data_IF_152209659565
#
_entry.id   IF_152209659565
#
_cell.length_a   1.000
_cell.length_b   1.000
_cell.length_c   1.000
_cell.angle_alpha   90.00
_cell.angle_beta   90.00
_cell.angle_gamma   90.00
#
_symmetry.space_group_name_H-M   'P 1'
#
loop_
_entity.id
_entity.type
_entity.pdbx_description
1 polymer ?
#
# COMPACT_ATOMS: atom_id res chain seq x y z
N UNK A 1 -1.37 -12.43 -23.42
CA UNK A 1 -0.12 -11.98 -23.98
C UNK A 1 0.88 -10.94 -23.94
N UNK A 2 1.41 -10.70 -22.63
CA UNK A 2 2.19 -9.21 -22.93
C UNK A 2 3.21 -8.92 -23.98
N UNK A 3 3.38 -7.97 -24.70
CA UNK A 3 4.36 -7.52 -25.43
C UNK A 3 5.71 -7.25 -24.71
N UNK A 4 7.23 -7.77 -24.59
CA UNK A 4 7.93 -7.23 -23.81
C UNK A 4 8.19 -6.78 -24.92
N UNK A 5 9.11 -5.21 -23.92
CA UNK A 5 9.98 -4.21 -25.08
C UNK A 5 11.43 -4.33 -24.43
N UNK A 6 12.07 -4.25 -25.24
CA UNK A 6 13.35 -4.17 -25.26
C UNK A 6 13.42 -2.76 -23.87
N UNK A 7 14.02 -3.03 -23.27
CA UNK A 7 14.78 -1.93 -22.34
C UNK A 7 15.26 -0.51 -22.82
N UNK A 8 15.78 -0.33 -23.81
CA UNK A 8 16.75 0.23 -24.72
C UNK A 8 15.73 1.43 -25.03
N UNK A 9 14.45 1.14 -24.88
CA UNK A 9 13.96 2.19 -25.74
C UNK A 9 13.34 3.08 -24.77
N UNK A 10 13.90 3.27 -23.50
CA UNK A 10 13.21 4.21 -22.66
C UNK A 10 14.45 4.36 -21.60
N UNK A 11 15.63 4.26 -21.91
CA UNK A 11 16.57 4.59 -21.14
C UNK A 11 17.36 5.81 -21.91
N UNK A 12 17.36 7.09 -22.45
CA UNK A 12 17.72 8.06 -23.27
C UNK A 12 19.18 8.02 -21.79
N UNK A 13 20.63 7.77 -22.07
CA UNK A 13 21.45 7.95 -21.67
C UNK A 13 22.17 6.42 -20.82
N UNK A 14 22.01 5.32 -21.41
CA UNK A 14 22.00 4.08 -21.27
C UNK A 14 24.03 3.73 -21.06
N UNK A 15 24.61 3.44 -19.94
CA UNK A 15 25.87 3.57 -19.99
C UNK A 15 26.78 2.85 -21.13
N UNK A 16 27.92 3.02 -21.45
CA UNK A 16 28.46 2.71 -22.72
C UNK A 16 28.89 1.01 -22.42
N UNK A 17 29.03 0.41 -21.17
CA UNK A 17 29.11 -0.87 -20.74
C UNK A 17 27.96 -1.63 -20.80
N UNK A 18 26.94 -1.26 -21.02
CA UNK A 18 25.92 -2.23 -21.49
C UNK A 18 25.21 -2.34 -23.06
N UNK A 19 25.92 -1.48 -23.73
CA UNK A 19 25.78 -1.73 -25.05
C UNK A 19 26.52 -2.88 -25.85
N UNK A 20 27.73 -4.01 -24.90
CA UNK A 20 28.32 -4.55 -25.11
C UNK A 20 27.33 -6.07 -24.80
N UNK A 21 26.56 -6.11 -24.48
CA UNK A 21 25.51 -7.71 -23.97
C UNK A 21 24.79 -7.74 -25.16
N UNK A 22 25.64 -8.88 -25.58
CA UNK A 22 24.88 -9.51 -26.82
C UNK A 22 23.33 -10.33 -26.95
N UNK A 23 23.14 -10.14 -25.66
CA UNK A 23 22.03 -10.72 -25.23
C UNK A 23 21.29 -9.52 -24.93
N UNK A 24 20.12 -9.08 -25.36
CA UNK A 24 19.23 -8.34 -24.59
C UNK A 24 18.83 -8.43 -23.34
N UNK A 25 18.88 -7.81 -22.11
CA UNK A 25 18.08 -8.15 -21.47
C UNK A 25 16.66 -7.80 -21.51
N UNK A 26 16.15 -8.32 -20.77
CA UNK A 26 14.39 -8.91 -21.15
C UNK A 26 14.27 -7.80 -19.20
N UNK A 27 12.66 -7.28 -19.99
CA UNK A 27 12.63 -6.55 -18.24
C UNK A 27 12.05 -7.61 -17.18
N UNK A 28 12.11 -9.03 -18.12
CA UNK A 28 11.59 -10.53 -17.00
C UNK A 28 13.05 -11.07 -16.59
N UNK A 29 14.41 -10.54 -17.31
CA UNK A 29 15.82 -11.23 -16.60
C UNK A 29 16.24 -9.80 -15.25
N UNK A 30 15.00 -8.92 -14.84
CA UNK A 30 15.49 -7.95 -14.06
C UNK A 30 14.62 -8.84 -12.36
N UNK A 31 13.62 -9.68 -12.94
CA UNK A 31 13.14 -10.86 -11.76
C UNK A 31 14.36 -11.51 -11.05
N UNK A 32 13.78 -11.42 -9.83
CA UNK A 32 14.61 -12.18 -8.92
C UNK A 32 13.12 -13.69 -8.66
N UNK A 33 12.88 -14.93 -8.77
CA UNK A 33 12.29 -15.40 -7.33
C UNK A 33 12.62 -15.19 -6.39
N UNK A 34 11.60 -15.68 -5.24
CA UNK A 34 11.64 -15.55 -3.73
C UNK A 34 12.86 -15.88 -2.94
N UNK A 35 13.49 -16.92 -3.61
CA UNK A 35 14.72 -17.46 -3.31
C UNK A 35 15.97 -16.69 -3.53
N UNK A 36 15.96 -16.42 -4.65
CA UNK A 36 17.00 -15.44 -5.00
C UNK A 36 16.81 -14.29 -4.98
N UNK A 37 15.69 -13.63 -4.45
CA UNK A 37 15.56 -12.41 -3.33
C UNK A 37 16.06 -12.40 -2.29
N UNK A 38 16.55 -13.49 -1.77
CA UNK A 38 17.07 -13.22 -0.73
C UNK A 38 18.43 -13.65 -0.25
N UNK A 39 19.49 -13.71 -1.19
CA UNK A 39 20.86 -13.92 -1.37
C UNK A 39 21.27 -12.76 -1.32
N UNK A 40 20.92 -11.16 -2.06
CA UNK A 40 21.25 -9.85 -1.84
C UNK A 40 21.46 -9.60 -0.60
N UNK A 41 20.84 -9.91 0.48
CA UNK A 41 20.74 -9.80 2.05
C UNK A 41 21.99 -9.69 2.64
N UNK A 42 22.42 -11.13 1.87
CA UNK A 42 24.05 -11.98 3.08
C UNK A 42 25.27 -11.39 1.90
N UNK A 43 24.99 -10.70 1.32
CA UNK A 43 26.27 -9.97 0.64
C UNK A 43 26.86 -9.22 1.43
N UNK A 44 28.26 -8.97 1.19
CA UNK A 44 28.52 -7.79 2.00
C UNK A 44 28.22 -6.22 1.51
N UNK A 45 27.67 -6.22 0.40
CA UNK A 45 27.01 -5.09 0.36
C UNK A 45 25.36 -4.71 0.56
N UNK A 46 24.92 -6.19 1.22
CA UNK A 46 23.23 -6.26 1.63
C UNK A 46 23.55 -6.16 2.91
N UNK A 47 22.15 -6.19 3.86
CA UNK A 47 21.62 -5.99 4.88
C UNK A 47 22.81 -5.66 6.24
N UNK A 48 22.90 -4.89 6.86
CA UNK A 48 23.78 -5.23 7.87
C UNK A 48 23.66 -6.39 8.37
N UNK A 49 24.32 -7.18 9.26
CA UNK A 49 24.05 -8.36 10.16
C UNK A 49 23.00 -8.24 11.13
N UNK A 50 22.71 -6.97 11.92
CA UNK A 50 21.78 -6.74 12.73
C UNK A 50 20.53 -6.82 12.38
N UNK A 51 20.59 -5.81 11.09
CA UNK A 51 18.89 -5.94 10.17
C UNK A 51 18.60 -7.23 9.59
N UNK A 52 19.27 -8.79 9.93
CA UNK A 52 18.96 -9.81 9.06
C UNK A 52 17.96 -10.21 9.71
N UNK A 53 16.66 -9.96 10.24
CA UNK A 53 15.67 -10.47 10.97
C UNK A 53 15.03 -11.02 9.66
N UNK A 54 13.99 -12.30 10.29
CA UNK A 54 13.13 -12.76 9.68
C UNK A 54 11.65 -11.75 8.90
N UNK A 55 11.35 -10.86 9.63
CA UNK A 55 10.78 -9.97 9.77
C UNK A 55 10.52 -8.94 9.05
N UNK A 56 12.16 -8.73 8.74
CA UNK A 56 12.59 -7.41 8.11
C UNK A 56 12.97 -7.69 6.44
N UNK A 57 13.43 -8.94 6.29
CA UNK A 57 13.98 -9.67 5.06
C UNK A 57 12.27 -10.40 4.32
N UNK A 58 11.56 -10.76 4.71
CA UNK A 58 9.93 -11.10 4.29
C UNK A 58 9.29 -9.58 4.39
N UNK A 59 9.30 -8.82 4.89
CA UNK A 59 8.86 -7.54 4.46
C UNK A 59 9.30 -6.58 3.09
N UNK A 60 10.79 -6.89 2.92
CA UNK A 60 11.52 -6.11 1.67
C UNK A 60 11.15 -7.57 0.55
N UNK A 61 11.00 -8.45 0.72
CA UNK A 61 10.87 -9.15 -0.72
C UNK A 61 9.64 -9.41 -1.00
N UNK A 62 8.88 -9.22 -0.33
CA UNK A 62 7.14 -9.13 -0.61
C UNK A 62 6.99 -7.55 -1.03
N UNK A 63 7.47 -6.19 -0.47
CA UNK A 63 7.34 -5.15 -1.00
C UNK A 63 7.82 -5.05 -2.53
N UNK A 64 8.67 -6.20 -2.84
CA UNK A 64 9.81 -5.70 -3.81
C UNK A 64 9.30 -7.79 -4.91
N UNK A 65 8.52 -6.95 -5.92
CA UNK A 65 8.04 -8.06 -6.17
C UNK A 65 8.98 -8.64 -7.35
N UNK A 66 10.29 -9.53 -6.96
CA UNK A 66 11.48 -9.88 -7.41
C UNK A 66 12.28 -8.71 -8.17
N UNK A 67 11.87 -7.86 -7.98
CA UNK A 67 13.01 -6.54 -8.39
C UNK A 67 14.09 -6.24 -8.47
N UNK A 68 15.16 -6.46 -9.17
CA UNK A 68 16.51 -6.96 -8.38
C UNK A 68 16.69 -5.24 -8.23
N UNK A 69 16.82 -4.33 -9.14
CA UNK A 69 16.97 -2.92 -8.47
C UNK A 69 15.88 -2.07 -8.15
N UNK A 70 15.26 -2.63 -7.51
CA UNK A 70 13.98 -1.67 -6.31
C UNK A 70 14.83 -2.72 -5.10
N UNK A 71 15.02 -3.98 -5.08
CA UNK A 71 15.66 -4.48 -3.62
C UNK A 71 16.57 -3.99 -3.37
N UNK A 72 17.81 -3.56 -4.51
CA UNK A 72 18.98 -2.96 -4.18
C UNK A 72 19.07 -1.68 -3.69
N UNK A 73 17.61 -0.43 -4.16
CA UNK A 73 17.65 0.68 -3.46
C UNK A 73 16.94 0.78 -2.15
N UNK A 74 16.14 -0.59 -1.77
CA UNK A 74 15.91 -0.09 -0.68
C UNK A 74 16.74 -1.16 0.57
N UNK A 75 17.29 -1.85 -0.01
CA UNK A 75 18.82 -2.75 1.35
C UNK A 75 19.59 -1.48 1.50
N UNK A 76 19.74 -0.69 0.35
CA UNK A 76 20.95 0.37 0.40
C UNK A 76 20.46 1.54 1.04
N UNK A 77 19.32 2.01 1.06
CA UNK A 77 18.47 3.19 1.83
C UNK A 77 18.21 2.85 3.47
N UNK A 78 18.15 1.05 3.43
CA UNK A 78 17.68 0.90 5.08
C UNK A 78 18.96 0.51 5.54
N UNK A 79 20.17 0.54 5.27
CA UNK A 79 21.80 0.38 5.65
C UNK A 79 21.65 1.79 5.78
N UNK A 80 21.89 2.51 4.75
CA UNK A 80 22.12 4.06 5.31
C UNK A 80 21.35 4.71 6.44
N UNK A 81 19.88 4.53 6.47
CA UNK A 81 19.74 4.93 7.18
C UNK A 81 20.02 4.32 8.76
N UNK A 82 20.19 3.06 8.97
CA UNK A 82 20.74 2.22 10.23
C UNK A 82 21.71 2.77 10.30
N UNK A 83 22.57 3.07 9.80
CA UNK A 83 24.08 3.88 10.14
C UNK A 83 24.06 5.02 10.71
N UNK A 84 22.90 5.71 10.04
CA UNK A 84 22.88 7.12 10.45
C UNK A 84 22.23 7.67 11.68
N UNK A 85 21.36 6.04 12.32
CA UNK A 85 20.45 6.34 13.85
C UNK A 85 20.88 5.65 14.20
N UNK A 86 20.41 5.53 15.48
CA UNK A 86 20.52 4.81 17.28
C UNK A 86 20.25 3.27 16.86
N UNK A 87 20.81 2.88 15.83
CA UNK A 87 20.55 1.18 15.43
C UNK A 87 19.43 0.20 15.83
N UNK A 88 18.11 1.19 16.26
CA UNK A 88 16.48 0.67 16.83
C UNK A 88 16.06 0.01 15.33
N UNK A 89 16.22 -1.49 15.61
CA UNK A 89 15.17 -2.02 14.39
C UNK A 89 14.01 -1.56 14.59
N UNK A 90 13.56 -0.94 15.56
CA UNK A 90 11.40 -0.36 15.54
C UNK A 90 12.05 1.20 14.74
N UNK A 91 13.20 2.07 14.73
CA UNK A 91 12.91 2.85 13.47
C UNK A 91 13.48 2.57 12.58
N UNK A 92 14.32 1.58 11.98
CA UNK A 92 14.27 0.74 10.73
C UNK A 92 12.94 0.40 10.18
N UNK A 93 12.20 -0.17 11.44
CA UNK A 93 11.04 -0.86 10.27
C UNK A 93 10.16 0.66 10.39
N UNK A 94 9.66 2.15 11.17
CA UNK A 94 9.51 2.98 10.84
C UNK A 94 9.83 3.51 9.60
N UNK A 95 10.87 3.62 8.98
CA UNK A 95 11.77 4.19 8.33
C UNK A 95 11.23 3.51 6.93
N UNK A 96 11.21 2.26 6.78
CA UNK A 96 10.54 1.20 5.75
C UNK A 96 8.92 1.69 5.76
N UNK A 97 8.37 2.27 6.11
CA UNK A 97 6.43 2.82 6.15
C UNK A 97 6.58 4.20 6.07
N UNK A 98 7.90 4.80 6.11
CA UNK A 98 7.87 6.50 6.15
C UNK A 98 7.66 7.13 4.61
N UNK A 99 7.35 8.22 4.89
CA UNK A 99 7.04 8.80 3.53
C UNK A 99 8.91 9.33 2.85
N UNK A 100 9.93 9.33 3.53
CA UNK A 100 10.90 9.67 2.54
C UNK A 100 11.46 8.26 1.92
N UNK A 101 11.17 6.75 2.61
CA UNK A 101 11.42 5.77 1.61
C UNK A 101 10.68 5.38 0.62
N UNK A 102 8.91 5.97 0.53
CA UNK A 102 8.42 6.09 -0.31
C UNK A 102 8.80 6.94 -1.62
N UNK A 103 9.25 8.04 -1.26
CA UNK A 103 9.94 9.13 -2.43
C UNK A 103 10.95 8.50 -2.52
N UNK A 104 11.94 8.20 -2.13
CA UNK A 104 12.96 7.58 -3.05
C UNK A 104 12.43 6.61 -4.00
N UNK A 105 11.44 5.68 -3.90
CA UNK A 105 11.57 3.85 -4.51
C UNK A 105 10.44 4.49 -5.36
N UNK A 106 9.60 5.81 -4.74
CA UNK A 106 8.96 6.32 -6.16
C UNK A 106 9.53 6.48 -7.21
N UNK A 107 10.64 7.37 -7.48
CA UNK A 107 11.48 7.48 -8.53
C UNK A 107 11.92 6.13 -9.45
N UNK A 108 11.69 5.00 -9.20
CA UNK A 108 11.72 3.74 -9.91
C UNK A 108 10.47 3.52 -10.85
N UNK A 109 9.30 4.08 -10.28
CA UNK A 109 8.02 4.71 -11.30
C UNK A 109 8.14 5.56 -12.06
N UNK A 110 8.98 6.36 -12.38
CA UNK A 110 9.41 7.54 -13.02
C UNK A 110 8.67 8.58 -12.38
N UNK A 111 8.41 9.76 -13.33
CA UNK A 111 7.44 11.21 -12.59
C UNK A 111 5.77 10.75 -12.67
N UNK A 112 5.52 9.64 -13.09
CA UNK A 112 3.84 8.96 -13.34
C UNK A 112 3.32 9.58 -11.81
N UNK A 113 2.92 10.96 -11.56
CA UNK A 113 1.98 11.58 -10.18
C UNK A 113 0.92 11.67 -10.65
N UNK A 114 -0.01 11.45 -11.40
CA UNK A 114 -1.36 11.45 -11.72
C UNK A 114 -2.32 11.04 -11.04
N UNK A 115 -3.84 11.49 -10.40
CA UNK A 115 -4.64 11.19 -9.80
C UNK A 115 -5.38 10.12 -11.16
N UNK A 116 -5.95 9.44 -10.94
CA UNK A 116 -6.90 8.93 -12.36
C UNK A 116 -7.78 9.63 -12.50
N UNK A 117 -8.03 9.41 -14.25
CA UNK A 117 -8.51 10.67 -14.89
C UNK A 117 -10.29 10.15 -14.67
N UNK A 118 -10.83 9.35 -14.01
CA UNK A 118 -12.63 8.85 -13.98
C UNK A 118 -12.78 8.48 -12.43
N UNK A 119 -13.66 8.85 -11.85
CA UNK A 119 -14.08 8.54 -10.72
C UNK A 119 -14.53 6.54 -11.07
N UNK A 120 -14.85 6.03 -11.52
CA UNK A 120 -15.11 5.07 -12.50
C UNK A 120 -13.72 3.99 -11.90
N UNK A 121 -12.86 4.76 -12.95
CA UNK A 121 -10.96 4.39 -12.51
C UNK A 121 -10.38 4.09 -10.98
N UNK A 122 -10.80 5.80 -10.85
CA UNK A 122 -10.33 5.47 -9.27
C UNK A 122 -11.40 4.39 -8.00
N UNK A 123 -12.34 4.51 -8.59
CA UNK A 123 -13.33 3.57 -8.03
C UNK A 123 -12.66 1.95 -7.75
N UNK A 124 -12.21 1.58 -9.25
CA UNK A 124 -11.79 0.34 -9.38
C UNK A 124 -10.27 0.37 -8.77
N UNK A 125 -9.74 1.29 -8.54
CA UNK A 125 -8.25 1.20 -7.89
C UNK A 125 -8.29 0.89 -6.51
N UNK A 126 -9.71 1.31 -6.23
CA UNK A 126 -9.43 1.30 -4.47
C UNK A 126 -10.27 0.24 -4.38
N UNK A 127 -11.17 -0.60 -5.15
CA UNK A 127 -11.73 -1.70 -5.09
C UNK A 127 -10.55 -3.06 -4.81
N UNK A 128 -9.46 -2.79 -6.30
CA UNK A 128 -8.34 -3.70 -5.90
C UNK A 128 -7.49 -3.42 -4.84
N UNK A 129 -7.59 -2.75 -3.83
CA UNK A 129 -6.95 -2.27 -2.58
C UNK A 129 -7.56 -3.52 -1.46
N UNK A 130 -9.39 -3.01 -1.20
CA UNK A 130 -9.81 -3.04 -0.20
C UNK A 130 -10.56 -5.01 -0.36
N UNK A 131 -10.34 -5.69 -1.56
CA UNK A 131 -11.06 -6.25 -1.88
C UNK A 131 -9.77 -7.88 -2.61
N UNK A 132 -8.83 -7.27 -3.04
CA UNK A 132 -8.41 -8.28 -3.95
C UNK A 132 -8.38 -8.14 -5.31
N UNK A 133 -8.01 -9.20 -6.22
CA UNK A 133 -7.72 -9.07 -7.54
C UNK A 133 -9.10 -8.40 -8.04
N UNK A 134 -9.45 -7.62 -8.86
CA UNK A 134 -10.58 -7.34 -9.37
C UNK A 134 -10.80 -7.19 -11.06
N UNK A 135 -12.21 -7.33 -11.40
CA UNK A 135 -12.41 -7.41 -13.14
C UNK A 135 -12.46 -6.16 -13.27
N UNK A 136 -11.37 -5.63 -14.18
CA UNK A 136 -11.50 -3.94 -14.79
C UNK A 136 -13.13 -3.57 -15.67
N UNK A 137 -13.50 -2.43 -15.04
CA UNK A 137 -14.82 -1.94 -16.04
C UNK A 137 -14.29 -1.96 -17.52
N UNK A 138 -15.41 -1.85 -18.11
CA UNK A 138 -15.11 -1.65 -19.45
C UNK A 138 -14.38 0.18 -19.87
N UNK A 139 -13.09 0.04 -19.85
CA UNK A 139 -11.88 1.05 -20.25
C UNK A 139 -12.03 1.93 -21.57
N UNK A 140 -12.53 2.81 -22.17
CA UNK A 140 -12.72 3.62 -23.57
C UNK A 140 -11.31 4.72 -23.75
N UNK A 141 -11.00 5.34 -24.56
CA UNK A 141 -9.94 6.41 -24.38
C UNK A 141 -8.74 7.08 -23.32
N UNK A 142 -9.41 7.59 -22.98
CA UNK A 142 -8.18 8.03 -21.57
C UNK A 142 -7.61 6.91 -20.76
N UNK A 143 -8.63 6.63 -20.17
CA UNK A 143 -8.96 5.25 -19.23
C UNK A 143 -8.12 4.36 -19.42
N UNK A 144 -7.93 3.99 -20.91
CA UNK A 144 -7.58 2.80 -21.50
C UNK A 144 -6.39 2.86 -21.29
N UNK A 145 -6.06 3.75 -21.94
CA UNK A 145 -4.47 4.86 -22.18
C UNK A 145 -3.72 4.94 -20.70
N UNK A 146 -4.35 4.82 -19.65
CA UNK A 146 -3.86 5.60 -18.42
C UNK A 146 -3.58 3.95 -17.72
N UNK A 147 -4.63 3.54 -18.30
CA UNK A 147 -4.29 1.48 -17.17
C UNK A 147 -3.58 1.23 -18.00
N UNK A 148 -3.40 0.82 -19.32
CA UNK A 148 -1.70 0.64 -19.67
C UNK A 148 -1.00 1.32 -19.28
N UNK A 149 -0.67 2.09 -18.94
CA UNK A 149 0.31 2.82 -18.08
C UNK A 149 0.71 1.81 -16.85
N UNK A 150 -0.11 2.37 -15.74
CA UNK A 150 -0.05 1.73 -14.48
C UNK A 150 0.43 0.15 -14.95
N UNK A 151 -0.25 -0.69 -15.92
CA UNK A 151 0.56 -2.13 -16.46
C UNK A 151 2.10 -1.62 -16.49
N UNK A 152 2.52 -1.00 -17.43
CA UNK A 152 3.89 -0.77 -18.40
C UNK A 152 4.74 -0.09 -17.02
N UNK A 153 4.43 0.31 -15.94
CA UNK A 153 4.83 0.66 -14.70
C UNK A 153 4.86 -0.12 -13.89
N UNK A 154 4.62 -1.44 -14.01
CA UNK A 154 4.50 -2.29 -12.90
C UNK A 154 3.57 -2.02 -11.60
N UNK A 155 2.71 -1.09 -11.75
CA UNK A 155 2.01 -0.90 -10.62
C UNK A 155 0.70 -1.86 -10.36
N UNK A 156 0.39 -1.83 -11.66
CA UNK A 156 -0.72 -2.94 -11.53
C UNK A 156 -0.24 -4.12 -12.33
N UNK A 157 -1.05 -5.37 -11.80
CA UNK A 157 -0.78 -6.42 -12.81
C UNK A 157 -2.47 -7.44 -13.36
N UNK A 158 -2.38 -7.75 -14.12
CA UNK A 158 -3.40 -8.71 -14.56
C UNK A 158 -3.24 -10.68 -14.77
N UNK A 159 -4.16 -11.06 -13.83
CA UNK A 159 -3.58 -12.53 -13.40
C UNK A 159 -4.12 -13.16 -14.84
N UNK A 160 -3.73 -14.23 -14.80
CA UNK A 160 -4.72 -15.06 -15.53
C UNK A 160 -5.93 -15.80 -15.94
N UNK A 161 -6.99 -15.43 -14.63
CA UNK A 161 -8.27 -15.25 -14.41
C UNK A 161 -8.80 -13.71 -15.09
N UNK A 162 -7.60 -12.56 -15.95
CA UNK A 162 -8.15 -11.49 -16.13
C UNK A 162 -8.69 -10.59 -14.98
N UNK A 163 -8.34 -11.22 -13.67
CA UNK A 163 -8.72 -10.15 -12.68
C UNK A 163 -7.09 -9.35 -12.55
N UNK A 164 -7.07 -8.01 -11.65
CA UNK A 164 -6.68 -6.95 -12.10
C UNK A 164 -6.20 -6.88 -10.20
N UNK A 165 -4.63 -6.76 -10.04
CA UNK A 165 -4.70 -6.31 -8.20
C UNK A 165 -3.21 -5.08 -8.50
N UNK A 166 -2.77 -4.91 -7.54
CA UNK A 166 -1.11 -4.12 -7.52
C UNK A 166 -0.56 -4.91 -7.27
N UNK A 167 0.20 -4.73 -7.97
CA UNK A 167 1.75 -5.45 -7.82
C UNK A 167 2.13 -6.20 -6.83
N UNK A 168 2.12 -5.04 -5.85
CA UNK A 168 3.27 -5.19 -4.25
C UNK A 168 2.24 -3.86 -3.40
N UNK A 169 2.41 -4.32 -1.76
CA UNK A 169 2.09 -3.82 -1.43
C UNK A 169 2.65 -1.85 -1.09
N UNK A 170 3.98 -2.07 -1.73
CA UNK A 170 4.97 -0.65 -1.87
C UNK A 170 4.09 -0.26 -3.03
N UNK A 171 3.25 -0.58 -4.14
CA UNK A 171 3.02 0.21 -5.10
C UNK A 171 1.50 0.40 -4.95
N UNK A 172 1.02 -0.49 -3.60
CA UNK A 172 -0.15 0.30 -3.25
C UNK A 172 -0.21 1.74 -2.31
N UNK A 173 0.73 1.40 -1.23
CA UNK A 173 1.61 2.89 -0.89
C UNK A 173 1.65 4.33 -1.79
N UNK A 174 2.52 3.77 -2.75
CA UNK A 174 3.31 4.66 -4.12
C UNK A 174 1.57 5.02 -4.58
N UNK A 175 1.03 4.55 -4.60
CA UNK A 175 0.26 5.23 -5.34
C UNK A 175 -1.85 5.77 -4.97
N UNK A 176 -1.65 5.47 -3.43
CA UNK A 176 -2.43 5.92 -2.52
C UNK A 176 -2.96 7.37 -2.24
N UNK A 177 -2.03 8.33 -2.24
CA UNK A 177 -2.09 9.61 -2.11
C UNK A 177 -3.23 10.33 -3.54
N UNK A 178 -2.76 9.51 -4.78
CA UNK A 178 -3.45 9.91 -6.25
C UNK A 178 -4.45 9.53 -6.37
N UNK A 179 -5.07 8.37 -5.35
CA UNK A 179 -6.47 7.79 -4.89
C UNK A 179 -7.02 8.64 -4.07
N UNK A 180 -6.85 9.45 -3.42
CA UNK A 180 -7.62 10.14 -2.35
C UNK A 180 -6.76 11.73 -2.48
N UNK A 181 -6.80 12.13 -3.17
CA UNK A 181 -6.03 13.83 -3.35
C UNK A 181 -6.66 14.77 -2.53
N UNK A 182 -8.02 14.52 -2.14
CA UNK A 182 -8.37 15.43 -1.05
C UNK A 182 -8.56 14.84 0.70
N UNK A 183 -7.35 14.91 1.01
CA UNK A 183 -6.26 15.18 2.29
C UNK A 183 -6.96 16.19 3.28
N UNK A 184 -6.87 16.09 4.96
CA UNK A 184 -7.17 16.57 5.82
C UNK A 184 -5.87 17.85 5.85
N UNK A 185 -6.01 18.89 6.87
CA UNK A 185 -4.65 19.98 7.31
C UNK A 185 -5.81 20.56 8.81
N UNK A 186 -5.27 20.16 9.68
CA UNK A 186 -4.24 19.76 10.05
C UNK A 186 -4.36 18.22 10.57
N UNK A 187 -3.23 16.88 10.73
CA UNK A 187 -3.11 15.99 11.45
C UNK A 187 -4.30 16.08 12.50
N UNK A 188 -5.16 15.58 13.18
CA UNK A 188 -6.26 14.99 14.41
C UNK A 188 -5.09 15.29 15.68
N UNK A 189 -5.18 15.83 16.43
CA UNK A 189 -4.37 15.76 17.55
C UNK A 189 -4.38 13.68 18.53
N UNK A 190 -4.32 13.24 18.20
CA UNK A 190 -5.09 11.62 18.33
C UNK A 190 -5.43 11.20 17.59
N UNK A 191 -5.21 9.33 17.66
CA UNK A 191 -5.54 8.23 17.22
C UNK A 191 -6.97 8.23 17.41
N UNK A 192 -7.56 8.74 18.56
CA UNK A 192 -8.92 8.17 19.11
C UNK A 192 -9.78 9.30 17.96
N UNK A 193 -9.25 10.39 17.92
CA UNK A 193 -9.91 11.78 17.43
C UNK A 193 -9.93 11.18 15.88
N UNK A 194 -8.72 11.04 15.20
CA UNK A 194 -8.77 10.59 14.14
C UNK A 194 -9.83 9.15 13.60
N UNK A 195 -10.09 8.05 14.09
CA UNK A 195 -11.14 7.17 14.15
C UNK A 195 -12.12 7.49 14.08
N UNK A 196 -12.23 8.33 15.26
CA UNK A 196 -14.22 8.90 15.78
C UNK A 196 -14.69 9.72 14.03
N UNK A 197 -13.21 10.64 13.38
CA UNK A 197 -13.59 11.45 12.04
C UNK A 197 -13.94 10.05 11.10
N UNK A 198 -12.73 9.42 10.99
CA UNK A 198 -12.68 8.75 9.93
C UNK A 198 -14.03 7.42 9.73
N UNK A 199 -14.80 7.18 10.94
CA UNK A 199 -15.75 6.84 11.19
C UNK A 199 -17.37 7.13 11.12
N UNK A 200 -17.04 8.62 11.61
CA UNK A 200 -18.27 9.65 11.55
C UNK A 200 -18.39 9.89 9.65
N UNK A 201 -17.41 9.89 8.89
CA UNK A 201 -17.72 10.42 7.65
C UNK A 201 -17.73 9.31 6.89
N UNK A 202 -18.16 7.80 7.19
CA UNK A 202 -18.89 6.83 6.16
C UNK A 202 -20.10 7.23 6.52
N UNK A 203 -20.45 6.76 4.91
CA UNK A 203 -22.24 6.45 4.24
C UNK A 203 -22.47 5.57 4.81
N UNK A 204 -23.64 5.87 5.78
CA UNK A 204 -24.68 4.30 6.32
C UNK A 204 -25.35 3.89 4.83
N UNK A 205 -25.82 4.68 4.04
CA UNK A 205 -26.31 4.06 2.67
C UNK A 205 -25.57 3.35 1.92
N UNK A 206 -24.20 3.94 1.95
CA UNK A 206 -23.39 2.70 1.24
C UNK A 206 -23.28 1.67 2.30
N UNK A 207 -22.93 1.29 3.19
CA UNK A 207 -22.93 0.53 4.30
C UNK A 207 -24.33 -0.75 4.23
N UNK A 208 -25.74 -0.13 4.01
CA UNK A 208 -26.97 -0.58 4.26
C UNK A 208 -26.96 -1.15 2.83
N UNK A 209 -26.25 -0.99 1.56
CA UNK A 209 -26.75 -1.11 0.40
C UNK A 209 -25.12 -2.24 -0.21
N UNK A 210 -23.98 -2.09 0.63
CA UNK A 210 -23.16 -3.26 0.67
C UNK A 210 -24.18 -4.92 1.10
N UNK A 211 -23.49 -6.11 0.13
CA UNK A 211 -23.84 -7.34 0.39
C UNK A 211 -24.19 -7.49 1.82
N UNK A 212 -25.17 -7.63 3.00
CA UNK A 212 -24.64 -8.12 4.57
C UNK A 212 -24.32 -9.52 4.30
N UNK A 213 -23.19 -9.85 5.32
CA UNK A 213 -23.05 -11.25 5.44
C UNK A 213 -24.43 -12.16 6.17
N UNK A 214 -23.95 -13.42 6.75
CA UNK A 214 -24.94 -14.07 7.33
C UNK A 214 -25.48 -13.71 8.09
N UNK A 215 -24.95 -12.72 9.00
CA UNK A 215 -25.02 -12.09 10.19
C UNK A 215 -25.40 -10.83 10.09
N UNK A 216 -25.77 -9.94 9.22
CA UNK A 216 -26.56 -8.86 9.10
C UNK A 216 -25.51 -7.72 9.31
N UNK A 217 -23.91 -8.06 8.72
CA UNK A 217 -23.07 -6.76 8.77
C UNK A 217 -22.48 -6.49 7.57
N UNK A 218 -22.24 -5.10 7.21
CA UNK A 218 -21.60 -5.08 5.74
C UNK A 218 -20.74 -5.41 5.32
N UNK A 219 -20.49 -5.65 3.90
CA UNK A 219 -19.19 -6.60 3.18
C UNK A 219 -18.13 -5.80 3.81
N UNK A 220 -17.08 -6.32 4.59
CA UNK A 220 -15.11 -6.24 5.26
C UNK A 220 -14.50 -5.07 3.84
N UNK A 221 -15.12 -5.86 2.67
CA UNK A 221 -14.48 -4.80 1.81
C UNK A 221 -15.03 -3.14 1.71
N UNK A 222 -16.37 -3.32 1.78
CA UNK A 222 -17.18 -2.11 1.54
C UNK A 222 -16.51 -1.37 2.68
N UNK A 223 -16.42 -1.37 4.31
CA UNK A 223 -16.17 -1.45 5.27
C UNK A 223 -15.07 -0.46 5.68
N UNK A 224 -13.92 -1.44 5.34
CA UNK A 224 -12.77 -0.97 4.98
C UNK A 224 -12.18 -0.20 3.72
N UNK A 225 -12.81 0.03 2.75
CA UNK A 225 -13.04 1.58 1.90
C UNK A 225 -13.00 2.46 2.19
N UNK A 226 -14.95 2.55 3.12
CA UNK A 226 -15.00 3.77 4.10
C UNK A 226 -14.34 4.38 4.98
N UNK A 227 -13.96 3.58 5.44
CA UNK A 227 -12.92 3.44 6.25
C UNK A 227 -11.63 4.71 6.28
N UNK A 228 -10.77 3.81 4.95
CA UNK A 228 -9.56 4.51 4.79
C UNK A 228 -9.94 5.51 3.77
N UNK A 229 -10.62 5.87 2.86
CA UNK A 229 -11.25 7.26 2.46
C UNK A 229 -11.32 8.48 3.38
N UNK A 230 -12.13 7.62 4.91
CA UNK A 230 -12.10 8.78 6.00
C UNK A 230 -10.93 8.73 6.91
N UNK A 231 -9.62 8.01 6.49
CA UNK A 231 -8.55 8.06 7.36
C UNK A 231 -7.50 8.98 6.52
N UNK A 232 -7.79 9.03 4.89
CA UNK A 232 -7.10 10.10 3.95
C UNK A 232 -7.60 11.16 4.32
N UNK A 233 -8.77 11.32 4.51
CA UNK A 233 -9.43 12.76 4.46
C UNK A 233 -9.42 13.56 5.56
N UNK A 234 -8.85 13.01 6.31
CA UNK A 234 -8.67 13.44 8.04
C UNK A 234 -7.05 13.41 7.97
N UNK A 235 -6.59 13.18 7.10
CA UNK A 235 -4.78 13.28 7.68
C UNK A 235 -4.42 14.24 6.77
N UNK A 236 -3.55 14.40 6.68
CA UNK A 236 -2.38 15.24 6.19
C UNK A 236 -1.71 14.52 4.71
N UNK A 237 -1.53 15.60 3.66
CA UNK A 237 -0.49 14.91 2.78
C UNK A 237 0.84 14.31 3.52
N UNK A 238 1.31 14.85 4.56
CA UNK A 238 2.74 13.89 4.99
C UNK A 238 2.69 12.60 5.30
N UNK A 239 1.36 12.58 6.17
CA UNK A 239 0.90 11.12 6.83
C UNK A 239 1.04 10.19 5.49
N UNK A 240 2.13 9.44 5.93
CA UNK A 240 2.29 7.94 4.97
C UNK A 240 0.83 7.03 5.96
N UNK A 241 0.61 6.12 5.54
CA UNK A 241 -0.61 5.20 5.64
C UNK A 241 -0.25 4.09 4.93
N UNK A 242 -0.09 3.08 5.67
CA UNK A 242 -0.14 1.32 4.99
C UNK A 242 -1.30 0.60 5.48
N UNK A 243 -1.87 0.72 4.54
CA UNK A 243 -3.22 -0.15 4.31
C UNK A 243 -2.93 -1.74 3.91
N UNK A 244 -2.31 -2.39 3.59
CA UNK A 244 -2.19 -3.55 3.36
C UNK A 244 -1.58 -4.09 4.67
N UNK A 245 -1.34 -3.14 6.04
CA UNK A 245 -0.46 -4.16 7.04
C UNK A 245 -1.38 -4.73 7.52
N UNK A 246 -2.63 -5.23 7.88
CA UNK A 246 -3.51 -5.77 8.00
C UNK A 246 -3.18 -7.36 7.77
N UNK A 247 -3.04 -7.35 6.24
CA UNK A 247 -2.37 -8.70 5.58
C UNK A 247 -1.19 -9.01 5.78
N UNK A 248 -0.31 -7.86 6.06
CA UNK A 248 1.19 -8.33 6.63
C UNK A 248 1.67 -8.86 8.12
N UNK A 249 1.02 -8.32 8.56
CA UNK A 249 1.06 -9.32 10.28
C UNK A 249 -0.45 -10.11 10.68
N UNK A 250 -0.85 -10.74 10.08
CA UNK A 250 -1.89 -11.41 10.17
C UNK A 250 -1.85 -11.94 11.41
N UNK A 251 -2.51 -12.07 12.61
CA UNK A 251 -3.08 -12.64 13.66
C UNK A 251 -2.99 -13.86 13.32
N UNK A 252 -1.40 -14.44 13.72
CA UNK A 252 -1.71 -15.87 14.11
C UNK A 252 -2.43 -15.84 15.66
N UNK A 253 -3.47 -16.51 15.25
CA UNK A 253 -4.52 -16.90 16.46
C UNK A 253 -5.21 -18.20 15.67
N UNK A 254 -4.44 -19.15 15.57
CA UNK A 254 -5.05 -20.38 15.60
C UNK A 254 -6.06 -20.83 16.61
N UNK A 255 -7.37 -20.80 15.98
CA UNK A 255 -8.19 -21.24 17.18
C UNK A 255 -9.63 -20.51 17.71
N UNK A 256 -9.43 -19.41 17.26
CA UNK A 256 -10.70 -18.42 17.78
C UNK A 256 -11.43 -17.53 16.62
N UNK A 257 -12.48 -18.06 16.08
CA UNK A 257 -13.74 -17.69 15.25
C UNK A 257 -13.79 -16.00 15.53
N UNK A 258 -13.76 -15.46 14.58
CA UNK A 258 -14.01 -13.67 14.66
C UNK A 258 -13.22 -13.06 14.25
N UNK A 259 -12.55 -13.18 13.47
CA UNK A 259 -11.30 -12.25 12.65
C UNK A 259 -11.90 -11.21 12.21
N UNK A 260 -12.11 -9.82 12.33
CA UNK A 260 -12.63 -8.92 11.72
C UNK A 260 -11.52 -7.67 12.01
N UNK A 261 -10.58 -7.69 12.31
CA UNK A 261 -9.59 -6.46 13.01
C UNK A 261 -8.82 -6.19 11.35
N UNK A 262 -8.94 -4.59 11.18
CA UNK A 262 -8.31 -3.88 10.44
C UNK A 262 -6.96 -3.25 10.94
N UNK A 263 -5.62 -3.81 10.55
CA UNK A 263 -4.80 -3.62 10.86
C UNK A 263 -3.94 -2.16 9.70
N UNK A 264 -3.57 -0.94 10.75
CA UNK A 264 -2.96 0.09 9.35
C UNK A 264 -1.51 0.82 10.00
N UNK A 265 -0.77 1.63 9.52
CA UNK A 265 0.51 2.18 10.46
C UNK A 265 0.11 3.51 9.50
N UNK A 266 -0.06 4.24 10.68
CA UNK A 266 -0.09 5.71 9.94
C UNK A 266 1.17 6.85 10.78
N UNK A 267 1.89 7.28 10.12
CA UNK A 267 2.92 8.50 10.39
C UNK A 267 2.30 9.67 10.64
N UNK A 268 2.02 10.42 12.03
CA UNK A 268 1.31 11.18 11.80
C UNK A 268 2.13 12.59 11.17
N UNK A 269 3.28 12.39 11.29
CA UNK A 269 4.34 13.65 11.05
C UNK A 269 4.15 15.05 11.67
N UNK A 270 5.03 15.19 12.42
CA UNK A 270 5.35 16.71 13.14
C UNK A 270 6.12 16.70 14.67
N UNK A 271 7.11 17.55 15.15
CA UNK A 271 7.69 17.57 16.51
C UNK A 271 7.13 17.62 17.53
N UNK A 272 5.77 17.55 17.79
CA UNK A 272 5.36 17.78 18.81
C UNK A 272 4.30 16.44 19.44
N UNK A 273 5.53 15.66 20.52
CA UNK A 273 5.30 15.15 21.24
C UNK A 273 4.19 14.12 21.20
N UNK A 274 3.80 13.40 20.06
CA UNK A 274 3.36 12.42 19.88
C UNK A 274 3.87 11.10 19.48
N UNK A 275 4.32 10.40 20.16
CA UNK A 275 5.96 9.56 20.03
C UNK A 275 5.03 8.87 18.79
N UNK A 276 5.61 8.62 17.65
CA UNK A 276 5.24 7.71 16.42
C UNK A 276 4.55 6.12 16.55
N UNK A 277 3.48 6.58 16.89
CA UNK A 277 2.96 5.13 17.66
C UNK A 277 2.46 4.00 16.52
N UNK A 278 3.16 2.74 16.34
CA UNK A 278 2.28 1.73 15.31
C UNK A 278 1.68 1.07 16.20
N UNK A 279 0.66 1.95 15.92
CA UNK A 279 -1.08 1.48 16.37
C UNK A 279 -1.23 0.48 15.88
N UNK A 280 -0.71 -1.03 16.49
CA UNK A 280 -1.99 -2.05 16.44
C UNK A 280 -3.47 -1.38 16.66
N UNK A 281 -3.95 -1.50 15.26
CA UNK A 281 -5.66 -1.30 15.74
C UNK A 281 -5.80 -2.90 15.68
N UNK A 282 -5.70 -3.31 16.87
CA UNK A 282 -6.02 -4.30 17.25
C UNK A 282 -7.60 -3.77 18.03
N UNK A 283 -8.88 -2.73 17.58
CA UNK A 283 -10.10 -2.61 17.85
C UNK A 283 -10.32 -3.70 17.42
N UNK A 284 -10.72 -4.80 18.48
CA UNK A 284 -12.14 -5.47 18.15
C UNK A 284 -13.52 -4.62 18.06
N UNK A 285 -13.80 -4.00 16.50
CA UNK A 285 -14.80 -3.28 16.47
C UNK A 285 -15.94 -4.50 16.66
N UNK A 286 -16.09 -4.98 18.12
CA UNK A 286 -17.35 -5.88 18.30
C UNK A 286 -18.20 -5.26 17.45
N UNK A 287 -19.16 -5.73 16.85
CA UNK A 287 -20.18 -6.16 16.44
C UNK A 287 -21.58 -5.15 16.87
N UNK A 288 -21.31 -4.79 18.40
CA UNK A 288 -21.94 -3.98 19.52
C UNK A 288 -21.39 -2.35 18.97
N UNK A 289 -19.98 -2.39 18.85
CA UNK A 289 -20.04 -1.13 18.81
C UNK A 289 -20.64 -0.28 17.57
N UNK A 290 -19.89 -0.93 16.77
CA UNK A 290 -20.86 -0.66 14.74
C UNK A 290 -22.23 -0.43 14.90
N UNK A 291 -23.06 -1.78 15.86
CA UNK A 291 -24.29 -1.41 15.56
C UNK A 291 -25.16 -0.08 16.44
N UNK A 292 -24.16 -0.11 17.73
CA UNK A 292 -24.85 1.26 18.29
C UNK A 292 -24.27 2.29 17.86
N UNK A 293 -22.95 2.63 16.66
CA UNK A 293 -23.16 3.71 15.77
C UNK A 293 -24.25 3.62 14.61
N UNK A 294 -24.59 2.51 14.01
CA UNK A 294 -25.37 2.41 13.29
C UNK A 294 -26.87 2.81 13.69
N UNK A 295 -26.73 2.42 14.80
CA UNK A 295 -28.43 3.30 15.50
C UNK A 295 -28.26 4.55 15.67
N UNK A 296 -27.21 4.92 15.82
CA UNK A 296 -26.92 6.99 16.11
C UNK A 296 -27.13 7.18 14.84
N UNK A 297 -26.67 6.43 13.61
CA UNK A 297 -26.78 7.32 12.25
C UNK A 297 -28.13 7.41 11.79
N UNK A 298 -29.22 5.95 12.19
CA UNK A 298 -30.50 6.18 12.28
C UNK A 298 -31.44 7.06 13.15
N UNK A 299 -30.54 7.09 14.36
CA UNK A 299 -31.59 8.40 14.54
C UNK A 299 -31.34 9.63 14.32
N UNK A 300 -30.40 10.17 13.68
CA UNK A 300 -29.91 11.47 12.77
C UNK A 300 -30.48 11.44 11.73
N UNK A 301 -31.21 10.33 10.45
CA UNK A 301 -31.84 10.75 9.59
C UNK A 301 -32.94 10.78 9.46
N UNK A 302 -33.66 10.59 10.74
CA UNK A 302 -35.24 10.46 10.78
C UNK A 302 -35.52 12.07 12.03
N UNK A 303 -34.65 12.81 11.34
CA UNK A 303 -34.82 14.31 12.30
C UNK A 303 -34.81 15.24 10.91
#
# INVERSE_FOLDING_TARGET
>A
MATLRSIESELWGCPEEFKHFEKRFMTSDLFLDDDEAREPFHLETGLPSELRTPVLEELITRDYVGNVCALRIFIGNVGEFFETTSQDQTEVLKFCFSRGMMETMGRLNGNYHFAPPSNELQTFLVKCFSGGACTPPPMEGEGKSWFKRLFEKGIIVQGEDSLVKFTSPWAVRYYFPFLFPIRGYPNPSSLGKLVRKAIGSMSAKVLKESTMDENGFPQQATLEHQFMEGLARWTAPTCSICPELSSVFPLRHVGTVNATAVDFYLDLGGESNCSPTVTRMARKCRKRDMLYFQQQITLSSSS
#
